data_IF_598720087597
#
_entry.id   IF_598720087597
#
_cell.length_a   1.000
_cell.length_b   1.000
_cell.length_c   1.000
_cell.angle_alpha   90.00
_cell.angle_beta   90.00
_cell.angle_gamma   90.00
#
_symmetry.space_group_name_H-M   'P 1'
#
loop_
_entity.id
_entity.type
_entity.pdbx_description
1 polymer ?
#
# COMPACT_ATOMS: atom_id res chain seq x y z
N UNK A 1 14.93 23.72 -3.12
CA UNK A 1 15.30 23.75 -2.10
C UNK A 1 15.56 22.40 -1.46
N UNK A 2 14.30 21.42 -1.76
CA UNK A 2 14.86 20.04 -1.40
C UNK A 2 15.74 19.74 -1.95
N UNK A 3 16.47 19.88 -3.42
CA UNK A 3 17.35 18.70 -4.24
C UNK A 3 18.67 19.56 -4.34
N UNK A 4 18.78 20.57 -4.01
CA UNK A 4 19.81 21.33 -4.02
C UNK A 4 19.76 22.80 -3.29
N UNK A 5 20.12 22.78 -1.94
CA UNK A 5 20.13 24.14 -1.01
C UNK A 5 20.99 25.14 -1.63
N UNK A 6 22.31 24.91 -1.73
CA UNK A 6 23.72 25.71 -1.98
C UNK A 6 23.22 26.65 -3.44
N UNK A 7 22.74 25.85 -4.56
CA UNK A 7 22.30 26.34 -5.82
C UNK A 7 21.01 27.58 -5.78
N UNK A 8 20.10 26.93 -4.66
CA UNK A 8 19.16 28.08 -4.14
C UNK A 8 19.46 29.16 -3.70
N UNK A 9 20.79 29.49 -3.08
CA UNK A 9 20.90 30.49 -2.50
C UNK A 9 22.04 31.35 -3.17
N UNK A 10 22.31 30.75 -4.18
CA UNK A 10 23.23 31.57 -5.18
C UNK A 10 21.84 32.33 -6.41
N UNK A 11 20.81 31.94 -6.67
CA UNK A 11 19.60 32.32 -7.18
C UNK A 11 18.99 33.29 -6.17
N UNK A 12 19.33 33.58 -5.00
CA UNK A 12 18.91 34.53 -4.25
C UNK A 12 18.05 34.23 -3.18
N UNK A 13 17.58 33.04 -2.65
CA UNK A 13 16.42 32.81 -1.79
C UNK A 13 17.52 31.91 -1.09
N UNK A 14 17.08 31.89 0.29
CA UNK A 14 17.09 31.82 1.38
C UNK A 14 16.17 29.98 1.49
N UNK A 15 17.18 29.19 1.76
CA UNK A 15 16.28 27.62 2.41
C UNK A 15 16.48 27.78 3.23
N UNK A 16 16.56 28.15 4.55
CA UNK A 16 16.10 28.12 5.80
C UNK A 16 14.55 29.14 6.16
N UNK A 17 14.09 29.99 5.48
CA UNK A 17 13.50 30.59 5.39
C UNK A 17 12.37 29.39 4.86
N UNK A 18 12.28 29.20 3.46
CA UNK A 18 11.21 28.36 3.22
C UNK A 18 10.72 27.11 3.70
N UNK A 19 12.13 26.17 4.31
CA UNK A 19 11.89 25.37 5.81
C UNK A 19 11.38 25.47 7.26
N UNK A 20 11.66 26.81 7.18
CA UNK A 20 11.32 27.44 8.51
C UNK A 20 9.63 27.55 8.22
N UNK A 21 8.84 28.01 6.87
CA UNK A 21 7.86 28.11 6.72
C UNK A 21 7.34 26.75 6.44
N UNK A 22 7.64 25.61 5.83
CA UNK A 22 7.15 24.24 5.69
C UNK A 22 7.00 23.74 6.80
N UNK A 23 7.87 24.07 8.08
CA UNK A 23 7.83 23.14 9.73
C UNK A 23 6.67 24.08 10.16
N UNK A 24 6.47 24.82 9.86
CA UNK A 24 5.22 26.00 10.70
C UNK A 24 3.86 25.64 10.44
N UNK A 25 3.45 25.23 8.90
CA UNK A 25 3.00 24.48 8.30
C UNK A 25 2.23 23.10 8.78
N UNK A 26 3.76 22.17 8.98
CA UNK A 26 3.79 20.66 9.79
C UNK A 26 3.05 20.69 10.95
N UNK A 27 3.71 21.87 11.56
CA UNK A 27 2.90 22.09 13.23
C UNK A 27 1.50 21.91 13.54
N UNK A 28 1.09 23.48 12.21
CA UNK A 28 -0.34 23.49 12.45
C UNK A 28 -0.77 22.52 11.81
N UNK A 29 -0.94 21.78 11.09
CA UNK A 29 -1.70 20.33 10.22
C UNK A 29 -1.68 19.49 11.43
N UNK A 30 -0.71 19.30 12.27
CA UNK A 30 -0.30 18.30 13.22
C UNK A 30 -1.20 18.63 14.51
N UNK A 31 -0.98 20.03 14.52
CA UNK A 31 -1.96 20.49 15.94
C UNK A 31 -3.15 20.47 16.24
N UNK A 32 -3.89 20.46 14.56
CA UNK A 32 -5.19 20.01 14.18
C UNK A 32 -5.83 18.64 14.07
N UNK A 33 -4.89 18.14 13.82
CA UNK A 33 -5.09 16.56 13.88
C UNK A 33 -5.22 16.22 15.74
N UNK A 34 -4.11 16.53 16.55
CA UNK A 34 -3.97 16.44 17.45
C UNK A 34 -5.25 16.86 17.88
N UNK A 35 -5.54 18.14 18.00
CA UNK A 35 -7.09 18.51 18.52
C UNK A 35 -8.18 17.35 18.10
N UNK A 36 -8.27 17.16 17.36
CA UNK A 36 -9.37 16.11 16.73
C UNK A 36 -9.01 14.87 17.43
N UNK A 37 -8.01 14.22 16.97
CA UNK A 37 -7.65 13.07 18.37
C UNK A 37 -8.26 13.46 19.75
N UNK A 38 -7.55 14.51 20.45
CA UNK A 38 -8.20 14.39 21.85
C UNK A 38 -9.95 14.56 21.68
N UNK A 39 -10.60 15.14 20.87
CA UNK A 39 -12.16 15.02 20.95
C UNK A 39 -12.77 13.70 20.18
N UNK A 40 -11.84 12.78 19.66
CA UNK A 40 -12.34 11.69 19.23
C UNK A 40 -12.07 10.20 19.99
N UNK A 41 -11.19 10.30 20.76
CA UNK A 41 -10.92 9.32 22.14
C UNK A 41 -11.22 10.03 23.34
N UNK A 42 -11.25 11.14 23.78
CA UNK A 42 -12.15 11.43 25.01
C UNK A 42 -10.69 11.25 26.08
N UNK A 43 -9.97 10.21 25.63
CA UNK A 43 -8.90 9.84 26.83
C UNK A 43 -7.24 10.04 26.38
N UNK A 44 -6.55 10.95 26.90
CA UNK A 44 -5.02 10.75 26.78
C UNK A 44 -4.22 9.70 27.21
N UNK A 45 -4.22 8.77 26.64
CA UNK A 45 -3.07 7.45 26.93
C UNK A 45 -1.97 7.77 26.53
N UNK A 46 -0.58 7.23 27.41
CA UNK A 46 0.24 7.33 26.73
C UNK A 46 0.72 6.43 25.19
N UNK A 47 0.10 5.23 25.24
CA UNK A 47 -0.25 4.50 23.86
C UNK A 47 -0.36 5.50 23.00
N UNK A 48 -1.04 6.25 22.62
CA UNK A 48 -0.96 7.63 21.59
C UNK A 48 0.63 8.32 21.57
N UNK A 49 1.21 8.17 22.17
CA UNK A 49 2.82 8.68 22.39
C UNK A 49 4.04 7.68 22.20
N UNK A 50 3.39 6.75 21.78
CA UNK A 50 4.09 5.49 21.34
C UNK A 50 4.86 5.60 20.01
N UNK A 51 6.11 4.49 19.20
CA UNK A 51 6.52 4.59 18.51
C UNK A 51 5.67 3.68 17.10
N UNK A 52 4.50 3.55 17.75
CA UNK A 52 3.71 2.46 16.90
C UNK A 52 2.64 2.89 16.59
N UNK A 53 1.90 3.96 16.97
CA UNK A 53 1.16 5.40 16.30
C UNK A 53 1.93 5.85 15.76
N UNK A 54 3.34 6.68 15.46
CA UNK A 54 4.34 7.46 14.89
C UNK A 54 4.39 5.97 13.32
N UNK A 55 4.54 5.49 13.72
CA UNK A 55 4.81 4.26 12.75
C UNK A 55 3.25 3.80 11.90
N UNK A 56 2.35 4.32 12.12
CA UNK A 56 1.27 3.77 11.87
C UNK A 56 0.70 5.09 10.91
N UNK A 57 0.93 6.72 11.51
CA UNK A 57 0.93 7.68 10.80
C UNK A 57 2.38 7.83 9.44
N UNK A 58 3.10 7.16 9.50
CA UNK A 58 4.58 6.83 8.45
C UNK A 58 4.05 6.36 7.65
N UNK A 59 3.19 4.68 7.81
CA UNK A 59 2.77 3.98 7.14
C UNK A 59 1.50 4.41 6.06
N UNK A 60 0.49 5.51 6.82
CA UNK A 60 -0.33 6.12 5.72
C UNK A 60 0.77 6.85 5.04
N UNK A 61 1.29 7.65 5.25
CA UNK A 61 2.08 8.66 4.51
C UNK A 61 2.49 8.29 3.35
N UNK A 62 3.43 6.66 3.65
CA UNK A 62 4.29 6.40 2.72
C UNK A 62 3.35 5.35 1.41
N UNK A 63 2.19 4.65 2.21
CA UNK A 63 1.38 4.07 0.98
C UNK A 63 0.66 4.84 0.44
N UNK A 64 0.00 6.00 1.00
CA UNK A 64 -0.54 7.22 0.02
C UNK A 64 0.56 8.03 -0.97
N UNK A 65 1.56 7.99 -0.58
CA UNK A 65 2.33 8.87 -1.44
C UNK A 65 3.07 10.41 -0.73
N UNK A 66 4.18 10.19 -0.53
CA UNK A 66 4.90 11.42 -0.28
C UNK A 66 5.39 12.72 -1.16
N UNK A 67 4.89 12.00 -2.06
CA UNK A 67 5.54 13.22 -3.78
C UNK A 67 4.51 14.11 -3.78
N UNK A 68 2.95 13.83 -2.81
CA UNK A 68 1.66 14.94 -3.06
C UNK A 68 1.69 15.10 -1.80
N UNK A 69 0.36 16.05 -2.03
CA UNK A 69 -0.35 17.05 -0.42
C UNK A 69 -1.32 15.84 -0.25
N UNK A 70 -2.28 15.13 -0.92
CA UNK A 70 -2.94 14.42 -1.21
C UNK A 70 -2.58 13.14 -0.47
N UNK A 71 -1.36 12.61 -1.24
CA UNK A 71 -1.39 10.99 -0.88
C UNK A 71 -1.50 10.77 0.17
N UNK A 72 -0.74 11.78 1.60
CA UNK A 72 -1.45 11.36 2.88
C UNK A 72 -2.57 11.17 3.27
N UNK A 73 -3.34 11.64 2.98
CA UNK A 73 -4.86 12.16 3.14
C UNK A 73 -5.33 10.52 2.45
N UNK A 74 -5.14 9.95 1.51
CA UNK A 74 -5.59 8.64 0.27
C UNK A 74 -5.29 7.64 1.37
N UNK A 75 -3.95 7.65 1.64
CA UNK A 75 -3.15 6.70 2.60
C UNK A 75 -3.82 6.38 4.01
N UNK A 76 -4.05 7.93 4.52
CA UNK A 76 -5.10 7.71 5.78
C UNK A 76 -6.18 6.52 5.81
N UNK A 77 -7.02 7.22 4.81
CA UNK A 77 -8.55 6.71 4.42
C UNK A 77 -8.11 4.72 4.34
N UNK A 78 -7.20 4.36 3.40
CA UNK A 78 -7.27 3.25 2.73
C UNK A 78 -6.58 2.47 3.95
N UNK A 79 -5.83 2.96 4.73
CA UNK A 79 -4.89 2.43 5.64
C UNK A 79 -5.98 2.08 6.93
N UNK A 80 -7.16 3.02 6.66
CA UNK A 80 -8.22 2.70 8.15
C UNK A 80 -9.36 2.05 7.77
N UNK A 81 -9.57 2.00 6.14
CA UNK A 81 -10.54 0.64 5.78
C UNK A 81 -10.14 -0.83 6.16
N UNK A 82 -8.61 -0.83 5.78
CA UNK A 82 -8.26 -1.89 5.88
C UNK A 82 -8.13 -2.33 7.35
N UNK A 83 -7.52 -1.39 7.94
CA UNK A 83 -7.43 -1.92 9.62
C UNK A 83 -8.74 -2.67 9.87
N UNK A 84 -10.06 -1.86 9.38
CA UNK A 84 -10.99 -2.10 10.03
C UNK A 84 -11.59 -2.95 9.62
N UNK A 85 -11.38 -3.51 8.30
CA UNK A 85 -11.66 -4.65 7.47
C UNK A 85 -10.73 -6.40 8.14
N UNK A 86 -9.56 -5.83 8.03
CA UNK A 86 -8.63 -6.92 8.51
C UNK A 86 -8.90 -7.67 10.01
N UNK A 87 -9.26 -5.95 10.62
CA UNK A 87 -9.68 -6.72 12.13
C UNK A 87 -10.54 -7.18 12.81
N UNK A 88 -11.74 -7.21 11.80
CA UNK A 88 -12.41 -8.17 11.94
C UNK A 88 -12.62 -9.80 11.42
N UNK A 89 -11.41 -9.84 10.57
CA UNK A 89 -11.51 -11.29 9.93
C UNK A 89 -10.50 -12.24 10.83
N UNK A 90 -8.95 -11.32 11.45
CA UNK A 90 -7.61 -11.92 12.10
C UNK A 90 -7.47 -11.16 13.27
N UNK A 91 -6.89 -11.90 14.31
CA UNK A 91 -6.27 -11.72 15.45
C UNK A 91 -5.42 -10.50 15.06
N UNK A 92 -4.40 -11.35 14.18
CA UNK A 92 -3.03 -10.74 13.57
C UNK A 92 -2.68 -9.87 12.41
N UNK A 93 -3.98 -9.33 12.26
CA UNK A 93 -4.35 -8.14 11.30
C UNK A 93 -2.95 -7.00 10.89
N UNK A 94 -2.17 -6.87 12.22
CA UNK A 94 -0.86 -6.16 11.99
C UNK A 94 0.57 -6.75 11.14
N UNK A 95 0.14 -7.93 11.46
CA UNK A 95 1.28 -8.57 10.65
C UNK A 95 1.15 -8.25 8.72
N UNK A 96 -0.38 -8.58 8.91
CA UNK A 96 -0.58 -8.15 7.41
C UNK A 96 -0.61 -6.71 7.09
N UNK A 97 -0.51 -6.01 7.48
CA UNK A 97 -0.67 -4.70 7.63
C UNK A 97 1.47 -4.14 7.09
N UNK A 98 1.78 -4.72 8.29
CA UNK A 98 3.14 -4.59 7.98
C UNK A 98 3.60 -5.17 6.54
N UNK A 99 3.41 -6.58 5.96
CA UNK A 99 3.85 -7.00 4.58
C UNK A 99 3.27 -6.24 3.61
N UNK A 100 1.80 -6.04 3.88
CA UNK A 100 1.81 -4.92 2.46
C UNK A 100 2.47 -4.17 2.53
N UNK A 101 2.43 -3.21 3.89
CA UNK A 101 3.62 -1.75 4.22
C UNK A 101 4.98 -2.08 2.63
N UNK A 102 5.30 -3.34 3.18
CA UNK A 102 6.49 -3.88 2.83
C UNK A 102 6.48 -3.98 0.73
N UNK A 103 5.62 -4.41 0.37
CA UNK A 103 4.82 -4.62 -0.64
C UNK A 103 4.56 -3.50 -1.39
N UNK A 104 4.18 -2.41 -0.79
CA UNK A 104 3.81 -1.03 -1.54
C UNK A 104 5.09 -0.55 -1.82
N UNK A 105 6.25 -0.45 -0.53
CA UNK A 105 7.52 0.11 -0.98
C UNK A 105 8.24 -0.28 -2.06
N UNK A 106 7.80 -1.51 -1.77
CA UNK A 106 9.40 -2.63 -3.29
C UNK A 106 8.82 -2.25 -4.47
N UNK A 107 7.61 -2.43 -4.81
CA UNK A 107 6.91 -2.60 -5.81
C UNK A 107 5.75 -0.36 -6.10
N UNK A 108 5.94 -0.08 -5.20
CA UNK A 108 5.19 1.32 -5.97
C UNK A 108 6.13 2.46 -4.83
N UNK A 109 7.00 2.57 -5.22
CA UNK A 109 8.00 3.47 -4.50
C UNK A 109 7.07 5.38 -4.42
N UNK A 110 6.10 5.06 -5.83
CA UNK A 110 5.71 6.42 -4.80
C UNK A 110 4.05 6.48 -4.94
N UNK A 111 3.71 5.22 -4.01
CA UNK A 111 3.04 5.34 -3.31
C UNK A 111 1.63 5.09 -4.20
N UNK A 112 0.43 4.77 -3.46
CA UNK A 112 -1.34 4.87 -4.53
C UNK A 112 -1.20 6.57 -5.29
N UNK A 113 -0.75 7.50 -4.82
CA UNK A 113 -1.00 8.68 -5.94
C UNK A 113 0.15 8.90 -6.58
N UNK A 114 1.07 8.15 -6.43
CA UNK A 114 2.02 7.63 -7.42
C UNK A 114 1.68 7.18 -8.51
N UNK A 115 1.08 5.87 -8.23
CA UNK A 115 0.20 5.15 -9.46
C UNK A 115 -0.95 5.65 -10.04
N UNK A 116 -1.64 6.62 -9.34
CA UNK A 116 -2.73 7.66 -10.20
C UNK A 116 -2.41 8.34 -11.12
N UNK A 117 -0.94 9.12 -10.43
CA UNK A 117 -0.13 10.08 -11.16
C UNK A 117 0.52 9.42 -12.75
N UNK A 118 0.96 8.21 -12.86
CA UNK A 118 1.05 7.34 -13.63
C UNK A 118 0.53 7.08 -14.46
N UNK A 119 -0.76 7.23 -14.20
CA UNK A 119 -1.87 6.95 -15.21
C UNK A 119 -2.46 8.24 -16.28
N UNK A 120 -2.12 9.29 -15.79
CA UNK A 120 -2.38 10.89 -16.02
C UNK A 120 -2.47 10.96 -17.67
N UNK A 121 -1.09 10.60 -17.74
CA UNK A 121 -0.85 10.53 -19.81
C UNK A 121 -1.71 10.00 -20.12
N UNK A 122 -1.70 8.58 -19.66
CA UNK A 122 -2.57 7.55 -20.61
C UNK A 122 -4.31 7.78 -20.44
N UNK A 123 -4.89 8.38 -19.58
CA UNK A 123 -5.97 9.27 -19.31
C UNK A 123 -6.24 10.07 -20.36
N UNK A 124 -5.41 11.11 -20.34
CA UNK A 124 -4.85 11.81 -21.34
C UNK A 124 -5.36 11.63 -23.30
N UNK A 125 -4.45 10.45 -23.33
CA UNK A 125 -4.45 10.04 -24.51
C UNK A 125 -5.45 9.09 -25.05
N UNK A 126 -6.67 8.89 -23.77
CA UNK A 126 -7.33 7.86 -24.63
C UNK A 126 -6.87 6.48 -24.78
N UNK A 127 -5.29 6.17 -24.25
CA UNK A 127 -5.10 4.81 -24.39
C UNK A 127 -5.22 3.32 -22.60
N UNK A 128 -5.85 4.19 -22.31
CA UNK A 128 -6.12 3.61 -21.02
C UNK A 128 -6.79 2.07 -21.29
N UNK A 129 -7.55 2.10 -22.25
CA UNK A 129 -8.34 0.86 -22.74
C UNK A 129 -7.60 -0.35 -23.45
N UNK A 130 -6.20 0.15 -23.95
CA UNK A 130 -5.56 -0.62 -24.41
C UNK A 130 -4.80 -1.54 -23.20
N UNK A 131 -4.19 -0.99 -22.15
CA UNK A 131 -3.76 -1.62 -20.74
C UNK A 131 -4.77 -2.08 -19.86
N UNK A 132 -6.02 -1.97 -20.34
CA UNK A 132 -6.98 -2.20 -18.71
C UNK A 132 -6.97 -3.97 -18.76
N UNK A 133 -7.10 -4.64 -20.26
CA UNK A 133 -7.02 -5.96 -20.25
C UNK A 133 -5.70 -6.48 -19.59
N UNK A 134 -4.61 -6.32 -20.27
CA UNK A 134 -3.09 -6.58 -19.76
C UNK A 134 -3.30 -6.70 -18.05
N UNK A 135 -3.83 -5.11 -17.33
CA UNK A 135 -4.03 -5.11 -15.83
C UNK A 135 -4.87 -6.11 -15.53
N UNK A 136 -6.26 -6.51 -15.84
CA UNK A 136 -7.11 -7.40 -15.30
C UNK A 136 -6.16 -8.97 -15.41
N UNK A 137 -5.50 -9.39 -16.56
CA UNK A 137 -4.88 -10.31 -16.59
C UNK A 137 -3.63 -10.83 -15.55
N UNK A 138 -3.39 -9.76 -14.86
CA UNK A 138 -2.48 -9.72 -13.94
C UNK A 138 -2.99 -9.92 -12.74
N UNK A 139 -3.82 -8.99 -12.52
CA UNK A 139 -4.56 -8.74 -11.25
C UNK A 139 -4.98 -10.66 -10.90
N UNK A 140 -5.46 -11.57 -11.71
CA UNK A 140 -5.69 -12.79 -11.32
C UNK A 140 -4.67 -13.21 -10.44
N UNK A 141 -3.55 -13.49 -10.90
CA UNK A 141 -2.30 -13.99 -10.13
C UNK A 141 -1.82 -13.44 -8.91
N UNK A 142 -1.61 -11.87 -8.74
CA UNK A 142 -1.71 -11.33 -7.58
C UNK A 142 -2.42 -11.52 -6.44
N UNK A 143 -3.91 -11.60 -6.84
CA UNK A 143 -4.73 -11.78 -6.28
C UNK A 143 -4.63 -13.30 -5.32
N UNK A 144 -4.30 -14.35 -6.15
CA UNK A 144 -4.04 -15.84 -6.18
C UNK A 144 -3.01 -15.84 -4.89
N UNK A 145 -1.89 -15.24 -5.09
CA UNK A 145 -0.79 -15.50 -4.36
C UNK A 145 -1.14 -14.57 -3.28
N UNK A 146 -1.65 -13.54 -2.85
CA UNK A 146 -1.73 -12.78 -1.77
C UNK A 146 -2.71 -13.24 -1.14
N UNK A 147 -3.40 -14.44 -1.51
CA UNK A 147 -4.36 -15.40 -0.75
C UNK A 147 -3.69 -16.77 -0.26
N UNK A 148 -3.16 -17.00 -1.15
CA UNK A 148 -1.77 -18.38 -0.52
C UNK A 148 -1.43 -18.24 0.79
N UNK A 149 -0.64 -17.02 0.70
CA UNK A 149 0.30 -16.03 1.49
C UNK A 149 -0.64 -16.12 2.97
N UNK A 150 -1.96 -15.25 2.71
CA UNK A 150 -2.80 -15.31 4.11
C UNK A 150 -3.32 -16.80 4.26
N UNK A 151 -3.46 -17.43 4.03
CA UNK A 151 -3.76 -18.99 4.18
C UNK A 151 -2.78 -19.64 4.95
N UNK A 152 -1.21 -19.46 4.41
CA UNK A 152 -0.26 -19.78 5.41
C UNK A 152 -0.06 -19.16 6.36
N UNK A 153 -0.03 -17.70 6.42
CA UNK A 153 0.25 -17.06 7.88
C UNK A 153 -1.42 -17.26 8.87
N UNK A 154 -2.36 -17.58 8.37
CA UNK A 154 -3.58 -18.24 9.65
C UNK A 154 -3.27 -19.76 9.58
N UNK A 155 -2.57 -20.38 8.70
CA UNK A 155 -2.24 -21.54 9.76
C UNK A 155 -0.92 -21.68 10.52
N UNK A 156 -0.14 -20.67 10.19
CA UNK A 156 1.01 -21.00 11.77
C UNK A 156 0.68 -20.06 12.29
N UNK A 157 -0.44 -19.15 12.57
CA UNK A 157 -0.69 -17.92 13.86
C UNK A 157 -1.69 -19.38 14.60
N UNK A 158 -2.85 -20.21 13.92
CA UNK A 158 -3.44 -20.52 14.63
C UNK A 158 -3.00 -21.76 15.34
N UNK A 159 -2.16 -22.63 14.89
CA UNK A 159 -0.54 -23.66 15.62
C UNK A 159 -0.73 -23.32 16.57
N UNK A 160 0.10 -21.25 16.24
CA UNK A 160 0.98 -21.04 17.56
C UNK A 160 0.37 -20.90 18.65
N UNK A 161 -1.15 -20.44 18.53
CA UNK A 161 -1.90 -19.38 19.31
C UNK A 161 -3.24 -20.27 19.89
N UNK A 162 -3.42 -21.11 19.11
CA UNK A 162 -4.65 -22.00 19.86
C UNK A 162 -4.63 -23.72 19.39
N UNK A 163 -3.48 -23.99 20.46
CA UNK A 163 -3.56 -25.59 20.21
C UNK A 163 -4.35 -26.66 20.82
N UNK A 164 -5.51 -25.85 21.49
CA UNK A 164 -6.49 -26.52 22.11
C UNK A 164 -8.15 -26.33 21.50
N UNK A 165 -8.26 -25.38 20.68
CA UNK A 165 -9.47 -24.67 19.74
C UNK A 165 -9.92 -25.25 19.00
N UNK A 166 -11.01 -25.17 18.44
CA UNK A 166 -11.13 -26.34 17.25
C UNK A 166 -10.17 -26.26 16.01
N UNK A 167 -9.57 -27.33 15.36
CA UNK A 167 -8.93 -27.56 14.57
C UNK A 167 -8.82 -26.76 12.97
N UNK A 168 -10.35 -26.35 12.91
CA UNK A 168 -10.88 -25.76 11.61
C UNK A 168 -10.71 -24.30 11.78
N UNK A 169 -9.83 -23.87 10.71
CA UNK A 169 -9.95 -21.99 10.66
C UNK A 169 -11.10 -21.85 9.69
N UNK A 170 -11.79 -21.30 9.63
CA UNK A 170 -12.87 -21.04 8.44
C UNK A 170 -12.16 -19.89 7.80
N UNK A 171 -11.24 -20.40 6.85
CA UNK A 171 -10.31 -19.27 5.94
C UNK A 171 -12.21 -19.25 5.05
N UNK A 172 -12.64 -17.85 4.93
CA UNK A 172 -13.33 -17.14 3.67
C UNK A 172 -14.51 -18.51 4.00
N UNK A 173 -15.36 -18.54 5.09
CA UNK A 173 -16.57 -19.87 5.57
C UNK A 173 -16.57 -20.97 5.00
N UNK A 174 -15.14 -21.56 4.35
CA UNK A 174 -14.59 -23.10 4.13
C UNK A 174 -13.92 -23.33 5.42
N UNK A 175 -14.00 -24.74 6.27
CA UNK A 175 -13.59 -25.31 7.20
C UNK A 175 -11.90 -25.57 6.53
N UNK A 176 -11.05 -25.44 6.74
CA UNK A 176 -9.59 -26.27 6.77
C UNK A 176 -8.85 -26.16 8.02
N UNK A 177 -8.33 -27.76 7.85
CA UNK A 177 -7.88 -28.24 8.89
C UNK A 177 -6.44 -27.89 8.72
N UNK A 178 -6.46 -27.34 10.29
CA UNK A 178 -4.76 -26.46 9.83
C UNK A 178 -3.53 -27.83 10.80
N UNK A 179 -4.27 -28.89 10.84
CA UNK A 179 -3.14 -30.15 11.20
C UNK A 179 -2.80 -30.60 9.48
N UNK A 180 -3.32 -31.05 8.62
CA UNK A 180 -3.50 -31.32 7.67
C UNK A 180 -2.55 -30.93 6.50
N UNK A 181 -1.03 -31.64 6.49
CA UNK A 181 -0.17 -31.42 5.48
C UNK A 181 -0.31 -30.97 4.25
N UNK A 182 -2.07 -31.19 3.86
CA UNK A 182 -2.01 -30.86 2.46
C UNK A 182 -2.62 -29.39 2.32
N UNK A 183 -3.14 -28.70 3.25
CA UNK A 183 -3.35 -27.50 3.68
C UNK A 183 -1.97 -26.67 3.73
N UNK A 184 -0.93 -27.26 3.96
CA UNK A 184 0.40 -26.54 4.00
C UNK A 184 0.70 -26.93 2.52
N UNK A 185 0.73 -27.76 1.75
CA UNK A 185 1.09 -28.14 0.32
C UNK A 185 0.08 -27.01 -0.52
N UNK A 186 -0.95 -26.56 -0.12
CA UNK A 186 -1.87 -25.88 -1.26
C UNK A 186 -1.58 -24.40 -0.94
N UNK A 187 -1.16 -24.23 0.12
CA UNK A 187 -0.81 -22.38 0.45
C UNK A 187 0.71 -22.17 0.01
N UNK A 188 1.41 -23.67 -0.25
CA UNK A 188 2.96 -23.31 -0.54
C UNK A 188 2.89 -23.40 -2.66
N UNK A 189 1.81 -23.86 -2.96
CA UNK A 189 1.49 -24.14 -4.14
C UNK A 189 1.26 -23.07 -4.96
N UNK A 190 0.37 -22.42 -3.89
CA UNK A 190 -0.48 -20.85 -4.25
C UNK A 190 0.60 -20.18 -4.22
N UNK A 191 1.61 -19.66 -3.53
CA UNK A 191 2.07 -18.90 -3.30
C UNK A 191 3.77 -18.63 -4.32
N UNK A 192 4.05 -19.92 -4.60
CA UNK A 192 5.08 -20.84 -5.39
C UNK A 192 4.71 -20.49 -6.71
N UNK A 193 3.19 -20.64 -7.30
CA UNK A 193 2.74 -20.55 -8.36
C UNK A 193 2.13 -19.58 -8.62
N UNK A 194 1.23 -18.80 -8.07
CA UNK A 194 1.00 -17.39 -7.75
C UNK A 194 2.55 -16.34 -8.37
N UNK A 195 3.36 -16.79 -7.36
CA UNK A 195 4.57 -15.73 -7.50
C UNK A 195 5.26 -15.81 -8.93
N UNK A 196 5.04 -17.11 -9.53
CA UNK A 196 5.74 -17.38 -10.81
C UNK A 196 4.97 -16.77 -12.07
N UNK A 197 3.51 -17.28 -11.88
CA UNK A 197 2.38 -16.57 -12.76
C UNK A 197 2.52 -15.30 -13.10
N UNK A 198 2.41 -14.88 -11.81
CA UNK A 198 2.54 -12.94 -11.48
C UNK A 198 3.93 -12.68 -12.18
N UNK A 199 4.86 -12.75 -11.76
CA UNK A 199 5.90 -12.42 -12.07
C UNK A 199 5.91 -12.17 -14.17
N UNK A 200 5.47 -13.49 -14.94
CA UNK A 200 5.62 -13.42 -16.02
C UNK A 200 4.36 -12.76 -16.45
N UNK A 201 2.96 -12.58 -16.09
CA UNK A 201 2.50 -11.61 -16.13
C UNK A 201 2.82 -9.65 -16.41
N UNK A 202 3.09 -9.75 -15.15
CA UNK A 202 4.05 -8.71 -15.29
C UNK A 202 4.88 -8.61 -16.43
N UNK A 203 5.63 -8.94 -16.69
CA UNK A 203 6.06 -8.33 -18.16
C UNK A 203 5.23 -8.18 -19.13
N UNK A 204 4.45 -8.96 -19.49
CA UNK A 204 3.34 -8.58 -20.39
C UNK A 204 2.57 -6.81 -20.26
N UNK A 205 2.45 -6.94 -18.80
CA UNK A 205 1.84 -5.28 -18.53
C UNK A 205 2.60 -4.19 -18.71
N UNK A 206 4.15 -4.72 -18.57
CA UNK A 206 5.19 -3.69 -18.78
C UNK A 206 5.28 -3.38 -20.22
N UNK A 207 5.36 -4.40 -21.22
CA UNK A 207 5.28 -4.09 -22.30
C UNK A 207 3.91 -3.33 -22.81
N UNK A 208 2.95 -4.41 -22.61
CA UNK A 208 1.65 -3.18 -22.87
C UNK A 208 1.62 -1.12 -22.45
N UNK A 209 2.21 -1.32 -21.32
CA UNK A 209 2.17 0.15 -20.80
C UNK A 209 3.50 0.97 -21.52
N UNK A 210 4.50 0.41 -22.27
CA UNK A 210 4.85 1.33 -23.25
C UNK A 210 4.13 1.31 -24.40
N UNK A 211 3.64 0.59 -25.08
CA UNK A 211 2.89 0.65 -26.27
C UNK A 211 1.99 1.87 -25.87
N UNK A 212 1.15 1.48 -25.04
CA UNK A 212 0.39 2.81 -24.59
C UNK A 212 0.72 4.21 -24.18
N UNK A 213 1.91 4.46 -24.11
CA UNK A 213 2.78 5.49 -23.47
C UNK A 213 3.15 5.86 -24.74
N UNK A 214 3.96 5.26 -25.60
CA UNK A 214 3.60 5.78 -27.25
C UNK A 214 2.83 6.05 -28.00
N UNK A 215 1.95 5.63 -27.72
CA UNK A 215 0.75 5.91 -28.77
C UNK A 215 0.05 7.52 -27.94
N UNK A 216 -0.14 7.36 -26.90
CA UNK A 216 -0.05 8.31 -26.10
C UNK A 216 0.17 9.39 -26.72
N UNK A 217 1.84 9.67 -26.41
CA UNK A 217 2.74 10.61 -26.94
C UNK A 217 2.64 10.68 -28.32
N UNK A 218 2.67 9.86 -29.41
CA UNK A 218 2.33 10.22 -30.77
C UNK A 218 0.88 11.07 -30.97
N UNK A 219 0.01 10.41 -30.22
CA UNK A 219 -1.29 11.60 -30.51
C UNK A 219 -0.65 12.89 -29.53
N UNK A 220 -0.24 13.27 -28.69
CA UNK A 220 0.12 14.74 -28.50
C UNK A 220 1.01 15.83 -28.86
N UNK A 221 1.61 15.14 -29.61
CA UNK A 221 2.43 15.49 -31.04
C UNK A 221 1.61 15.61 -32.02
N UNK A 222 0.57 14.73 -32.54
CA UNK A 222 -0.01 15.05 -33.25
C UNK A 222 -1.08 16.29 -33.60
N UNK A 223 -1.37 16.58 -32.16
CA UNK A 223 -2.54 17.97 -31.64
C UNK A 223 -2.21 19.33 -32.13
#
# INVERSE_FOLDING_TARGET
VRDNPERVQFVGYDPHVVRYIAFCFSGFFAGIAGSLAAINFEIANSAYLGAVQSGTVLFAAYIGGIGFFIGPIVGAIFVTILSLGLSDLTTVWQLYFGLFFIAVVMYAPGGITGLLMMHRPLIRGGTLGNVLPSYAVALIPTLALMIGLMLGIECIVHYTMNPMEDPNIKAFGIPFNTASPLTWATSVILIVGGFIVARMTWKRVAVAWDEALTAARAKELAA
#
